data_IF_302329700096
#
_entry.id   IF_302329700096
#
_cell.length_a   1.000
_cell.length_b   1.000
_cell.length_c   1.000
_cell.angle_alpha   90.00
_cell.angle_beta   90.00
_cell.angle_gamma   90.00
#
_symmetry.space_group_name_H-M   'P 1'
#
loop_
_entity.id
_entity.type
_entity.pdbx_description
1 polymer ?
#
# COMPACT_ATOMS: atom_id res chain seq x y z
N UNK A 1 -4.41 -48.98 -5.51
CA UNK A 1 -5.73 -48.76 -4.81
C UNK A 1 -6.59 -49.42 -5.52
N UNK A 2 -7.73 -49.93 -4.80
CA UNK A 2 -8.79 -50.46 -5.41
C UNK A 2 -9.75 -50.44 -5.12
N UNK A 3 -11.49 -49.40 -5.51
CA UNK A 3 -12.30 -48.84 -5.19
C UNK A 3 -13.25 -49.88 -4.87
N UNK A 4 -13.84 -50.23 -3.78
CA UNK A 4 -14.89 -50.22 -3.46
C UNK A 4 -16.40 -50.36 -3.87
N UNK A 5 -17.04 -50.68 -4.61
CA UNK A 5 -18.49 -50.13 -5.52
C UNK A 5 -19.99 -50.40 -4.55
N UNK A 6 -20.56 -49.90 -4.14
CA UNK A 6 -21.60 -50.33 -3.68
C UNK A 6 -23.03 -49.80 -4.41
N UNK A 7 -24.45 -50.57 -4.51
CA UNK A 7 -25.56 -50.17 -5.21
C UNK A 7 -26.45 -49.55 -3.93
N UNK A 8 -27.15 -48.54 -3.99
CA UNK A 8 -27.90 -47.90 -2.90
C UNK A 8 -29.19 -47.13 -3.32
N UNK A 9 -30.29 -48.19 -3.76
CA UNK A 9 -31.75 -47.92 -4.35
C UNK A 9 -31.24 -47.81 -5.96
N UNK A 10 -31.47 -46.25 -6.45
CA UNK A 10 -31.39 -46.01 -8.01
C UNK A 10 -29.71 -45.38 -8.02
N UNK A 11 -28.68 -45.46 -6.95
CA UNK A 11 -27.52 -44.92 -7.72
C UNK A 11 -26.54 -46.01 -7.22
N UNK A 12 -25.02 -45.60 -7.83
CA UNK A 12 -23.93 -45.79 -7.20
C UNK A 12 -23.43 -45.29 -6.37
N UNK A 13 -22.40 -45.96 -5.53
CA UNK A 13 -21.68 -44.98 -4.43
C UNK A 13 -20.03 -45.93 -5.24
N UNK A 14 -18.76 -45.50 -4.50
CA UNK A 14 -17.55 -46.59 -4.37
C UNK A 14 -17.21 -45.85 -3.45
N UNK A 15 -16.22 -46.37 -2.94
CA UNK A 15 -15.19 -46.41 -1.11
C UNK A 15 -13.70 -46.56 -1.76
N UNK A 16 -13.32 -45.73 -1.31
CA UNK A 16 -11.39 -45.88 -1.39
C UNK A 16 -10.56 -45.55 -0.44
N UNK A 17 -9.75 -45.89 0.12
CA UNK A 17 -8.80 -45.95 1.08
C UNK A 17 -7.87 -44.25 0.79
N UNK A 18 -8.51 -43.81 1.37
CA UNK A 18 -7.35 -42.45 0.98
C UNK A 18 -5.94 -42.69 1.96
N UNK A 19 -5.83 -43.11 2.96
CA UNK A 19 -4.65 -43.15 3.88
C UNK A 19 -4.72 -43.93 5.17
N UNK A 20 -4.20 -43.41 6.35
CA UNK A 20 -4.21 -43.72 7.95
C UNK A 20 -4.79 -42.57 8.54
N UNK A 21 -5.65 -42.78 9.94
CA UNK A 21 -5.57 -41.47 10.50
C UNK A 21 -4.66 -41.55 11.37
N UNK A 22 -4.54 -40.55 12.40
CA UNK A 22 -3.08 -40.36 13.51
C UNK A 22 -2.91 -41.68 14.60
N UNK A 23 -4.85 -41.98 14.44
CA UNK A 23 -4.71 -43.16 15.19
C UNK A 23 -4.43 -44.49 14.51
N UNK A 24 -4.04 -44.58 13.48
CA UNK A 24 -3.91 -45.70 12.80
C UNK A 24 -4.87 -46.45 12.05
N UNK A 25 -6.02 -46.07 11.78
CA UNK A 25 -7.27 -45.91 11.45
C UNK A 25 -7.57 -45.54 10.11
N UNK A 26 -7.98 -46.66 9.28
CA UNK A 26 -8.26 -46.63 7.94
C UNK A 26 -8.84 -45.27 7.67
N UNK A 27 -8.34 -44.54 6.93
CA UNK A 27 -9.40 -43.35 6.25
C UNK A 27 -9.50 -43.22 4.68
N UNK A 28 -11.17 -43.36 5.15
CA UNK A 28 -11.72 -44.22 3.58
C UNK A 28 -12.45 -43.26 3.69
N UNK A 29 -12.37 -42.86 1.61
CA UNK A 29 -13.60 -41.88 1.17
C UNK A 29 -15.13 -42.42 0.13
N UNK A 30 -15.63 -42.15 1.09
CA UNK A 30 -17.30 -42.65 0.06
C UNK A 30 -17.86 -41.74 -0.99
N UNK A 31 -17.57 -41.44 -2.21
CA UNK A 31 -18.67 -40.95 -3.20
C UNK A 31 -20.10 -41.31 -3.74
N UNK A 32 -21.07 -41.25 -3.78
CA UNK A 32 -22.27 -41.79 -4.18
C UNK A 32 -23.15 -40.69 -5.20
N UNK A 33 -24.13 -41.16 -5.70
CA UNK A 33 -25.12 -40.16 -6.05
C UNK A 33 -24.59 -40.24 -7.87
N UNK A 34 -24.18 -41.32 -8.25
CA UNK A 34 -23.66 -42.21 -9.85
C UNK A 34 -25.13 -42.64 -10.12
N UNK A 35 -25.33 -42.53 -11.65
CA UNK A 35 -26.57 -42.84 -12.14
C UNK A 35 -26.11 -44.29 -12.98
N UNK A 36 -25.14 -44.26 -13.13
CA UNK A 36 -24.56 -45.87 -13.86
C UNK A 36 -23.39 -46.05 -12.70
N UNK A 37 -23.20 -47.41 -12.85
CA UNK A 37 -21.39 -48.42 -12.23
C UNK A 37 -20.22 -47.65 -12.91
N UNK A 38 -20.55 -47.72 -14.50
CA UNK A 38 -19.24 -47.08 -15.10
C UNK A 38 -18.99 -45.44 -15.18
N UNK A 39 -20.05 -44.96 -14.63
CA UNK A 39 -19.73 -43.33 -14.01
C UNK A 39 -18.64 -43.35 -13.01
N UNK A 40 -19.23 -44.69 -11.65
CA UNK A 40 -18.78 -44.56 -10.47
C UNK A 40 -17.38 -45.02 -10.73
N UNK A 41 -17.20 -46.03 -11.37
CA UNK A 41 -15.64 -46.60 -11.67
C UNK A 41 -14.81 -45.53 -12.76
N UNK A 42 -15.42 -44.94 -13.15
CA UNK A 42 -14.72 -42.95 -13.48
C UNK A 42 -14.15 -42.03 -12.83
N UNK A 43 -15.36 -41.93 -12.25
CA UNK A 43 -15.09 -41.35 -11.10
C UNK A 43 -13.83 -41.96 -9.81
N UNK A 44 -14.15 -42.88 -9.82
CA UNK A 44 -12.90 -43.74 -8.89
C UNK A 44 -11.50 -43.49 -9.24
N UNK A 45 -11.31 -43.74 -10.44
CA UNK A 45 -10.25 -44.30 -11.42
C UNK A 45 -9.43 -42.71 -11.27
N UNK A 46 -10.07 -41.56 -11.60
CA UNK A 46 -9.80 -40.28 -11.44
C UNK A 46 -9.24 -39.67 -9.82
N UNK A 47 -10.48 -40.30 -8.67
CA UNK A 47 -9.61 -40.15 -7.49
C UNK A 47 -8.14 -40.54 -7.07
N UNK A 48 -8.01 -41.83 -7.44
CA UNK A 48 -7.32 -42.80 -7.52
C UNK A 48 -6.23 -42.21 -8.41
N UNK A 49 -6.39 -41.67 -9.13
CA UNK A 49 -5.09 -40.99 -10.03
C UNK A 49 -4.41 -39.90 -8.91
N UNK A 50 -5.52 -39.12 -8.63
CA UNK A 50 -5.41 -37.83 -7.60
C UNK A 50 -4.62 -38.12 -6.74
N UNK A 51 -4.72 -39.55 -5.95
CA UNK A 51 -4.65 -39.52 -4.37
C UNK A 51 -3.12 -40.12 -4.89
N UNK A 52 -2.38 -41.15 -5.86
CA UNK A 52 -1.39 -41.58 -6.09
C UNK A 52 -0.46 -40.51 -6.28
N UNK A 53 -0.96 -39.68 -6.84
CA UNK A 53 0.16 -38.46 -7.51
C UNK A 53 0.44 -37.18 -6.00
N UNK A 54 -0.10 -38.25 -4.47
CA UNK A 54 0.13 -37.11 -3.82
C UNK A 54 -0.67 -36.09 -4.02
N UNK A 55 -1.96 -35.57 -4.85
CA UNK A 55 -2.05 -34.69 -5.40
C UNK A 55 -3.28 -34.46 -4.56
N UNK A 56 -3.99 -35.68 -3.75
CA UNK A 56 -5.50 -34.85 -2.82
C UNK A 56 -4.95 -34.57 -1.80
N UNK A 57 -6.01 -33.42 -1.70
CA UNK A 57 -6.44 -32.53 -0.38
C UNK A 57 -7.58 -32.45 -0.24
N UNK A 58 -7.91 -32.65 0.95
CA UNK A 58 -9.95 -33.23 1.18
C UNK A 58 -9.60 -31.19 1.53
N UNK A 59 -11.32 -30.82 1.01
CA UNK A 59 -11.19 -29.75 1.11
C UNK A 59 -11.61 -29.13 2.72
N UNK A 60 -10.67 -28.43 3.00
CA UNK A 60 -11.81 -27.83 4.33
C UNK A 60 -13.21 -27.75 4.41
N UNK A 61 -13.99 -28.45 5.42
CA UNK A 61 -15.94 -28.55 5.39
C UNK A 61 -15.81 -26.97 6.35
N UNK A 62 -14.52 -26.10 6.50
CA UNK A 62 -14.74 -25.13 8.12
C UNK A 62 -15.59 -23.93 6.74
N UNK A 63 -16.35 -23.18 7.68
CA UNK A 63 -16.55 -22.05 6.62
C UNK A 63 -15.55 -20.68 6.47
N UNK A 64 -15.48 -19.93 5.86
CA UNK A 64 -14.46 -19.00 5.30
C UNK A 64 -14.48 -18.25 6.03
N UNK A 65 -15.65 -17.62 7.47
CA UNK A 65 -15.47 -16.96 8.68
C UNK A 65 -14.61 -17.48 9.22
N UNK A 66 -14.41 -18.70 9.89
CA UNK A 66 -14.04 -19.37 10.54
C UNK A 66 -12.56 -19.17 10.41
N UNK A 67 -12.33 -19.55 8.86
CA UNK A 67 -10.50 -19.95 8.49
C UNK A 67 -9.83 -18.37 8.46
N UNK A 68 -10.73 -17.24 8.09
CA UNK A 68 -10.02 -15.86 7.65
C UNK A 68 -10.04 -15.54 9.26
N UNK A 69 -10.81 -16.06 10.87
CA UNK A 69 -10.45 -14.82 11.83
C UNK A 69 -8.84 -15.44 12.60
N UNK A 70 -8.82 -17.11 12.04
CA UNK A 70 -7.89 -17.90 12.22
C UNK A 70 -7.00 -17.76 11.18
N UNK A 71 -6.51 -17.04 10.44
CA UNK A 71 -5.99 -16.65 9.80
C UNK A 71 -5.59 -15.00 10.37
N UNK A 72 -5.98 -13.97 10.42
CA UNK A 72 -6.14 -12.84 11.33
C UNK A 72 -5.03 -13.20 12.27
N UNK A 73 -5.59 -13.87 13.57
CA UNK A 73 -4.61 -14.00 14.42
C UNK A 73 -3.88 -15.05 14.78
N UNK A 74 -3.53 -15.54 14.17
CA UNK A 74 -2.41 -16.71 14.14
C UNK A 74 -1.34 -16.23 13.19
N UNK A 75 -1.69 -16.04 12.00
CA UNK A 75 -0.61 -15.47 11.10
C UNK A 75 -0.40 -13.77 10.75
N UNK A 76 -1.88 -13.17 10.05
CA UNK A 76 -1.27 -11.70 10.34
C UNK A 76 -1.17 -10.78 10.98
N UNK A 77 -1.41 -10.99 12.18
CA UNK A 77 -1.04 -10.58 13.68
C UNK A 77 0.42 -10.69 13.92
N UNK A 78 1.15 -11.84 13.64
CA UNK A 78 2.45 -12.08 13.66
C UNK A 78 3.17 -11.84 12.60
N UNK A 79 2.68 -11.28 11.58
CA UNK A 79 3.81 -11.35 10.63
C UNK A 79 3.63 -9.90 9.97
N UNK A 80 2.43 -8.65 9.99
CA UNK A 80 2.44 -7.63 9.47
C UNK A 80 2.49 -6.69 10.13
N UNK A 81 2.94 -5.64 10.12
CA UNK A 81 3.04 -4.20 10.45
C UNK A 81 1.48 -3.77 11.07
N UNK A 82 1.64 -3.25 11.74
CA UNK A 82 0.49 -2.94 12.59
C UNK A 82 -0.80 -1.98 11.86
N UNK A 83 -0.49 -0.87 10.62
CA UNK A 83 -1.31 -0.05 9.62
C UNK A 83 -1.49 -1.64 8.94
N UNK A 84 -0.92 -2.50 8.28
CA UNK A 84 -1.55 -3.29 7.30
C UNK A 84 -2.26 -3.91 7.79
N UNK A 85 -1.83 -4.75 8.88
CA UNK A 85 -2.79 -5.88 10.26
C UNK A 85 -4.30 -5.02 10.16
N UNK A 86 -4.43 -3.88 10.57
CA UNK A 86 -5.49 -3.11 10.86
C UNK A 86 -6.49 -2.51 9.61
N UNK A 87 -5.87 -2.31 8.41
CA UNK A 87 -6.43 -2.09 7.12
C UNK A 87 -6.83 -4.02 6.40
N UNK A 88 -5.93 -4.81 6.81
CA UNK A 88 -6.93 -6.16 6.39
C UNK A 88 -7.50 -6.49 7.37
N UNK A 89 -7.34 -6.82 8.55
CA UNK A 89 -8.90 -6.53 9.43
C UNK A 89 -10.17 -6.16 8.97
N UNK A 90 -9.72 -4.43 8.78
CA UNK A 90 -10.68 -3.49 8.43
C UNK A 90 -11.75 -4.52 6.98
N UNK A 91 -11.06 -4.74 6.11
CA UNK A 91 -11.53 -5.10 4.89
C UNK A 91 -12.24 -6.73 4.56
N UNK A 92 -11.85 -7.54 5.24
CA UNK A 92 -12.09 -9.14 5.88
C UNK A 92 -13.31 -8.69 7.19
N UNK A 93 -13.17 -8.22 8.07
CA UNK A 93 -14.40 -8.05 8.88
C UNK A 93 -15.64 -7.31 8.07
N UNK A 94 -15.50 -6.27 7.63
CA UNK A 94 -16.47 -5.54 6.88
C UNK A 94 -16.75 -5.89 5.37
N UNK A 95 -15.72 -6.61 4.57
CA UNK A 95 -16.82 -6.97 3.40
C UNK A 95 -16.34 -8.47 2.80
N UNK A 96 -15.11 -8.99 3.47
CA UNK A 96 -14.87 -10.31 2.81
C UNK A 96 -15.78 -11.31 3.74
N UNK A 97 -15.64 -11.22 5.13
CA UNK A 97 -16.08 -11.90 5.39
C UNK A 97 -18.10 -12.13 6.02
N UNK A 98 -18.65 -10.81 5.26
CA UNK A 98 -20.07 -11.31 5.24
C UNK A 98 -20.16 -11.19 3.53
N UNK A 99 -19.78 -11.16 2.55
CA UNK A 99 -19.63 -11.97 1.26
C UNK A 99 -19.48 -13.00 1.18
N UNK A 100 -18.96 -13.51 2.00
CA UNK A 100 -17.83 -15.25 1.39
C UNK A 100 -18.10 -16.30 2.80
N UNK A 101 -18.13 -15.91 4.13
CA UNK A 101 -18.13 -16.33 5.23
C UNK A 101 -18.54 -17.46 5.80
N UNK A 102 -20.68 -17.15 5.11
CA UNK A 102 -21.00 -18.29 4.91
C UNK A 102 -20.69 -19.47 4.22
N UNK A 103 -19.90 -19.60 3.45
CA UNK A 103 -19.74 -20.60 1.98
C UNK A 103 -18.43 -21.47 2.83
N UNK A 104 -18.74 -22.73 2.47
CA UNK A 104 -17.57 -23.60 2.99
C UNK A 104 -16.72 -23.61 1.98
N UNK A 105 -14.61 -23.45 2.30
CA UNK A 105 -13.74 -23.37 2.14
C UNK A 105 -13.71 -24.09 0.15
N UNK A 106 -14.59 -24.96 0.42
CA UNK A 106 -14.77 -26.16 -1.09
C UNK A 106 -15.34 -26.15 -1.95
N UNK A 107 -16.31 -25.01 -1.42
CA UNK A 107 -17.81 -25.02 -2.52
C UNK A 107 -17.53 -23.26 -2.85
N UNK A 108 -16.68 -22.63 -2.47
CA UNK A 108 -16.60 -21.47 -3.19
C UNK A 108 -16.38 -21.87 -4.90
N UNK A 109 -16.95 -20.90 -5.78
CA UNK A 109 -16.88 -21.05 -7.28
C UNK A 109 -16.47 -19.94 -7.57
N UNK A 110 -15.95 -19.75 -9.13
CA UNK A 110 -15.61 -18.34 -9.53
C UNK A 110 -16.59 -17.71 -10.02
N UNK A 111 -18.19 -18.24 -9.95
CA UNK A 111 -19.07 -17.73 -10.09
C UNK A 111 -19.60 -16.39 -9.23
N UNK A 112 -19.22 -16.92 -7.72
CA UNK A 112 -19.40 -16.10 -6.63
C UNK A 112 -18.70 -15.02 -6.57
N UNK A 113 -17.21 -14.97 -6.81
CA UNK A 113 -16.56 -14.31 -7.03
C UNK A 113 -16.81 -13.00 -7.89
N UNK A 114 -17.27 -13.42 -9.19
CA UNK A 114 -17.94 -12.35 -10.18
C UNK A 114 -18.53 -11.85 -9.82
N UNK A 115 -19.77 -12.32 -9.36
CA UNK A 115 -21.21 -11.70 -8.78
C UNK A 115 -20.82 -11.18 -7.47
N UNK A 116 -19.65 -11.27 -6.47
CA UNK A 116 -19.19 -10.06 -5.75
C UNK A 116 -18.33 -8.62 -6.53
N UNK A 117 -17.87 -9.12 -7.33
CA UNK A 117 -17.13 -8.06 -8.30
C UNK A 117 -18.22 -7.29 -8.40
N UNK A 118 -19.09 -7.64 -9.05
CA UNK A 118 -20.33 -6.66 -10.19
C UNK A 118 -20.78 -6.07 -8.94
N UNK A 119 -21.51 -6.51 -8.13
CA UNK A 119 -21.91 -6.16 -6.53
C UNK A 119 -21.42 -4.92 -5.86
N UNK A 120 -20.09 -5.05 -5.87
CA UNK A 120 -19.26 -3.93 -5.32
C UNK A 120 -19.02 -3.15 -6.39
N UNK A 121 -18.74 -2.96 -7.55
CA UNK A 121 -19.09 -2.09 -9.19
C UNK A 121 -20.30 -1.36 -8.74
N UNK A 122 -21.72 -2.22 -8.43
CA UNK A 122 -22.89 -1.40 -8.24
C UNK A 122 -23.29 -0.55 -7.08
N UNK A 123 -21.97 -1.20 -6.11
CA UNK A 123 -22.38 0.38 -4.90
C UNK A 123 -21.03 0.97 -4.86
N UNK A 124 -20.73 1.38 -6.23
CA UNK A 124 -19.73 2.20 -6.74
C UNK A 124 -18.31 2.42 -6.09
N UNK A 125 -17.93 1.54 -5.82
CA UNK A 125 -16.72 1.28 -5.42
C UNK A 125 -15.45 0.85 -6.45
N UNK A 126 -14.65 1.86 -6.17
CA UNK A 126 -13.08 1.89 -7.15
C UNK A 126 -12.64 0.91 -7.35
N UNK A 127 -11.97 0.78 -8.78
CA UNK A 127 -11.49 -0.78 -9.25
C UNK A 127 -10.32 -1.27 -8.65
N UNK A 128 -9.54 0.01 -7.88
CA UNK A 128 -7.94 -0.13 -7.04
C UNK A 128 -8.93 -0.88 -5.72
N UNK A 129 -9.88 -0.84 -5.11
CA UNK A 129 -10.85 -1.56 -3.80
C UNK A 129 -10.71 -3.10 -4.29
N UNK A 130 -11.44 -2.85 -5.37
CA UNK A 130 -11.76 -4.41 -5.65
C UNK A 130 -10.55 -5.27 -5.75
N UNK A 131 -9.49 -4.34 -6.73
CA UNK A 131 -8.52 -5.41 -6.75
C UNK A 131 -8.04 -5.42 -5.44
N UNK A 132 -7.88 -4.66 -4.53
CA UNK A 132 -7.61 -4.95 -3.00
C UNK A 132 -7.91 -5.86 -2.21
N UNK A 133 -9.22 -6.05 -2.25
CA UNK A 133 -9.86 -7.24 -2.17
C UNK A 133 -9.49 -8.59 -2.37
N UNK A 134 -9.22 -8.41 -3.90
CA UNK A 134 -8.90 -9.34 -4.61
C UNK A 134 -7.67 -9.92 -3.95
N UNK A 135 -6.24 -9.27 -4.28
CA UNK A 135 -5.37 -9.54 -3.47
C UNK A 135 -5.64 -10.22 -1.93
N UNK A 136 -6.34 -9.58 -1.09
CA UNK A 136 -6.44 -10.18 0.08
C UNK A 136 -6.64 -11.26 0.22
N UNK A 137 -7.92 -12.14 -0.63
CA UNK A 137 -8.76 -12.81 -1.21
C UNK A 137 -7.54 -14.37 -1.39
N UNK A 138 -7.01 -13.68 -2.43
CA UNK A 138 -6.16 -15.18 -3.33
C UNK A 138 -4.80 -15.18 -2.21
N UNK A 139 -4.13 -14.15 -1.66
CA UNK A 139 -3.22 -14.05 -0.56
C UNK A 139 -4.31 -15.07 0.62
N UNK A 140 -5.16 -14.96 1.12
CA UNK A 140 -6.14 -16.09 2.25
C UNK A 140 -5.77 -17.49 1.63
N UNK A 141 -6.10 -17.06 0.17
CA UNK A 141 -5.94 -18.37 -0.30
C UNK A 141 -4.57 -19.44 -0.67
N UNK A 142 -3.80 -18.36 -1.15
CA UNK A 142 -2.18 -18.77 -0.94
C UNK A 142 -2.05 -19.81 0.67
N UNK A 143 -2.73 -18.99 1.28
CA UNK A 143 -2.23 -19.38 2.99
C UNK A 143 -2.92 -21.00 2.76
N UNK A 144 -4.08 -20.88 2.37
CA UNK A 144 -4.83 -21.95 2.76
C UNK A 144 -4.34 -23.03 1.93
N UNK A 145 -3.91 -22.87 0.99
CA UNK A 145 -3.03 -23.96 0.11
C UNK A 145 -1.62 -24.52 0.72
N UNK A 146 -1.24 -23.43 1.58
CA UNK A 146 0.45 -24.09 2.50
C UNK A 146 0.02 -24.57 3.45
N UNK A 147 -1.34 -24.40 4.58
CA UNK A 147 -1.30 -25.41 5.26
C UNK A 147 -2.06 -26.37 4.98
N UNK A 148 -2.31 -27.30 3.01
CA UNK A 148 -3.17 -28.10 2.67
C UNK A 148 -4.34 -28.17 3.05
N UNK A 149 -5.24 -27.29 3.01
CA UNK A 149 -6.72 -27.00 3.20
C UNK A 149 -7.39 -26.87 1.61
N UNK A 150 -6.75 -26.73 0.58
CA UNK A 150 -7.15 -26.57 -0.82
C UNK A 150 -5.97 -26.83 -1.50
N UNK A 151 -5.99 -27.38 -2.28
CA UNK A 151 -5.12 -27.50 -3.70
C UNK A 151 -4.91 -26.42 -4.47
N UNK A 152 -5.76 -25.43 -4.80
CA UNK A 152 -5.78 -24.17 -6.17
C UNK A 152 -6.17 -23.10 -5.58
N UNK A 153 -6.11 -22.01 -5.63
CA UNK A 153 -6.28 -20.81 -5.56
C UNK A 153 -7.66 -20.47 -6.67
N UNK A 154 -8.36 -20.34 -6.48
CA UNK A 154 -10.50 -20.05 -7.22
C UNK A 154 -9.65 -18.68 -7.24
N UNK A 155 -9.30 -17.88 -7.10
CA UNK A 155 -8.77 -16.52 -7.26
C UNK A 155 -8.01 -16.01 -8.26
N UNK A 156 -6.98 -17.05 -8.62
CA UNK A 156 -6.11 -17.10 -9.80
C UNK A 156 -7.07 -17.43 -11.40
N UNK A 157 -8.08 -17.61 -11.06
CA UNK A 157 -9.28 -18.53 -12.51
C UNK A 157 -10.14 -16.79 -12.90
N UNK A 158 -9.68 -16.08 -11.85
CA UNK A 158 -11.07 -14.62 -11.92
C UNK A 158 -10.07 -13.32 -11.68
N UNK A 159 -10.34 -12.62 -13.09
CA UNK A 159 -9.26 -11.19 -12.66
C UNK A 159 -10.28 -10.25 -12.66
N UNK A 160 -9.54 -9.15 -10.94
CA UNK A 160 -10.37 -8.34 -10.90
C UNK A 160 -10.63 -7.32 -12.14
N UNK A 161 -11.62 -6.05 -12.02
CA UNK A 161 -11.33 -5.13 -12.64
C UNK A 161 -10.64 -4.43 -12.74
N UNK A 162 -10.10 -4.00 -14.70
CA UNK A 162 -9.08 -3.25 -15.24
C UNK A 162 -8.61 -1.74 -14.37
N UNK A 163 -7.76 -1.25 -13.60
CA UNK A 163 -7.68 -0.14 -13.03
C UNK A 163 -6.73 1.20 -14.31
N UNK A 164 -7.86 2.02 -14.19
CA UNK A 164 -6.96 2.95 -15.29
C UNK A 164 -6.26 3.96 -14.79
N UNK A 165 -4.94 3.80 -15.01
CA UNK A 165 -4.42 4.31 -14.52
C UNK A 165 -4.40 6.17 -15.00
N UNK A 166 -5.16 7.18 -14.11
CA UNK A 166 -5.23 8.69 -14.18
C UNK A 166 -4.18 9.26 -13.76
N UNK A 167 -3.68 9.92 -14.73
CA UNK A 167 -3.36 11.04 -14.72
C UNK A 167 -2.66 11.51 -13.20
N UNK A 168 -1.84 11.70 -12.30
CA UNK A 168 -1.60 12.59 -11.01
C UNK A 168 -1.44 13.80 -11.20
N UNK A 169 -2.46 15.10 -11.17
CA UNK A 169 -2.02 16.15 -10.56
C UNK A 169 -0.92 16.84 -10.30
N UNK A 170 -0.19 17.47 -10.78
CA UNK A 170 1.03 18.29 -10.23
C UNK A 170 0.85 19.51 -9.77
N UNK A 171 1.62 20.14 -8.72
CA UNK A 171 1.60 22.28 -8.81
C UNK A 171 2.87 22.25 -10.02
N UNK A 172 2.24 23.81 -10.23
CA UNK A 172 3.32 24.57 -11.00
C UNK A 172 4.07 25.25 -9.55
N UNK A 173 5.40 25.44 -10.59
CA UNK A 173 5.86 26.80 -9.48
C UNK A 173 4.74 27.94 -9.17
N UNK A 174 3.92 28.60 -9.99
CA UNK A 174 3.26 29.73 -9.67
C UNK A 174 2.20 28.97 -8.26
N UNK A 175 1.44 28.11 -8.61
CA UNK A 175 0.78 27.47 -7.79
C UNK A 175 1.25 26.88 -6.07
N UNK A 176 2.59 26.47 -6.56
CA UNK A 176 3.46 26.37 -5.24
C UNK A 176 3.58 28.03 -5.11
N UNK A 177 3.74 28.83 -5.36
CA UNK A 177 4.25 29.86 -4.47
C UNK A 177 2.91 30.58 -3.91
N UNK A 178 2.00 30.39 -4.73
CA UNK A 178 0.68 31.15 -3.97
C UNK A 178 0.28 29.84 -2.99
N UNK A 179 0.32 29.04 -2.89
CA UNK A 179 -0.22 28.23 -1.94
C UNK A 179 0.68 28.93 -0.95
N UNK A 180 2.10 28.47 -0.68
CA UNK A 180 3.43 28.91 0.48
C UNK A 180 2.78 30.19 0.71
N UNK A 181 2.38 31.19 0.18
CA UNK A 181 2.15 32.72 0.85
C UNK A 181 0.75 32.72 1.58
N UNK A 182 -0.12 32.08 0.99
CA UNK A 182 -1.39 31.82 2.24
C UNK A 182 -1.10 30.83 3.23
N UNK A 183 -0.07 29.56 2.97
CA UNK A 183 0.15 29.40 4.32
C UNK A 183 0.77 29.60 5.20
N UNK A 184 1.74 31.12 4.70
CA UNK A 184 2.66 31.79 5.82
C UNK A 184 1.66 32.38 6.34
N UNK A 185 0.65 32.83 5.94
CA UNK A 185 -0.54 34.02 6.79
C UNK A 185 -1.14 33.40 8.18
N UNK A 186 -1.23 31.79 8.08
CA UNK A 186 -1.72 31.24 8.68
C UNK A 186 -1.50 31.39 10.31
N UNK A 187 -1.95 31.46 11.36
CA UNK A 187 -1.99 31.63 12.64
C UNK A 187 -1.00 30.69 13.08
N UNK A 188 -1.29 29.07 13.15
CA UNK A 188 -0.42 27.82 13.35
C UNK A 188 0.91 27.98 12.33
N UNK A 189 1.77 28.58 12.38
CA UNK A 189 3.07 28.42 11.69
C UNK A 189 3.75 27.01 11.08
N UNK A 190 3.02 25.77 12.45
CA UNK A 190 3.56 24.25 12.05
C UNK A 190 2.79 24.01 10.76
N UNK A 191 1.72 24.21 10.32
CA UNK A 191 0.90 23.42 8.68
C UNK A 191 2.30 24.61 7.51
N UNK A 192 2.21 25.88 7.65
CA UNK A 192 3.13 25.78 6.96
C UNK A 192 4.56 25.68 6.52
N UNK A 193 5.44 25.07 7.98
CA UNK A 193 6.54 24.57 7.81
C UNK A 193 6.25 22.93 7.18
N UNK A 194 5.36 21.98 7.83
CA UNK A 194 5.14 21.27 7.11
C UNK A 194 5.16 21.34 5.62
N UNK A 195 4.38 21.95 4.80
CA UNK A 195 3.98 22.25 3.64
C UNK A 195 5.65 22.56 2.97
N UNK A 196 5.91 23.50 3.52
CA UNK A 196 7.65 23.92 2.89
C UNK A 196 8.52 22.71 2.94
N UNK A 197 8.74 21.76 4.13
CA UNK A 197 9.49 20.76 4.30
C UNK A 197 8.70 19.72 3.23
N UNK A 198 7.75 19.67 2.90
CA UNK A 198 6.96 18.52 2.19
C UNK A 198 7.62 18.62 0.86
N UNK A 199 7.24 20.40 0.03
CA UNK A 199 7.39 20.49 -1.24
C UNK A 199 9.00 20.26 -1.26
N UNK A 200 9.97 21.17 -0.53
CA UNK A 200 11.54 21.36 -1.06
C UNK A 200 12.04 20.20 -0.76
N UNK A 201 11.78 19.40 0.00
CA UNK A 201 12.35 17.77 0.03
C UNK A 201 11.95 16.63 -0.25
N UNK A 202 10.17 16.43 -0.51
CA UNK A 202 9.38 15.50 -1.25
C UNK A 202 9.31 14.68 -0.16
N UNK A 203 9.08 14.28 0.69
CA UNK A 203 9.05 13.80 2.13
C UNK A 203 7.82 13.23 2.02
N UNK A 204 7.63 11.74 2.74
CA UNK A 204 6.40 11.17 2.61
C UNK A 204 5.67 12.02 4.13
N UNK A 205 4.40 12.16 3.99
CA UNK A 205 3.68 12.96 5.23
C UNK A 205 4.01 12.30 6.75
N UNK A 206 4.30 11.12 6.57
CA UNK A 206 4.69 10.38 8.08
C UNK A 206 6.36 10.93 8.69
N UNK A 207 6.73 10.98 7.40
CA UNK A 207 8.29 11.48 7.73
C UNK A 207 8.45 12.75 7.82
N UNK A 208 7.72 13.75 7.38
CA UNK A 208 7.74 15.51 7.48
C UNK A 208 6.99 15.27 9.27
N UNK A 209 5.76 14.86 9.59
CA UNK A 209 5.66 14.69 11.01
C UNK A 209 5.76 14.17 12.12
N UNK A 210 7.11 12.98 11.41
CA UNK A 210 8.31 12.38 12.44
C UNK A 210 9.71 13.27 12.55
N UNK A 211 9.60 13.89 11.85
CA UNK A 211 11.15 14.85 11.81
C UNK A 211 11.50 15.23 13.05
N UNK A 212 12.90 15.11 13.44
CA UNK A 212 12.96 15.58 14.93
C UNK A 212 14.24 16.98 14.68
N UNK A 213 14.55 17.77 15.39
CA UNK A 213 15.50 18.81 15.73
C UNK A 213 17.21 17.99 15.46
N UNK A 214 17.27 16.86 16.05
CA UNK A 214 18.53 15.78 16.21
C UNK A 214 18.77 15.45 14.71
N UNK A 215 17.79 15.78 13.74
CA UNK A 215 17.93 14.88 12.65
C UNK A 215 18.37 15.97 11.55
N UNK A 216 18.66 17.18 11.89
CA UNK A 216 18.47 18.31 11.22
C UNK A 216 19.80 18.65 11.43
N UNK A 217 20.49 18.95 10.45
CA UNK A 217 22.09 19.78 10.55
C UNK A 217 21.93 20.96 9.66
N UNK A 218 21.50 21.96 10.43
CA UNK A 218 21.26 23.31 9.74
C UNK A 218 22.35 24.21 9.39
N UNK A 219 23.75 23.47 9.95
CA UNK A 219 25.04 24.21 9.51
C UNK A 219 25.33 23.72 8.28
N UNK A 220 25.03 22.68 7.36
CA UNK A 220 25.38 21.63 6.56
C UNK A 220 24.27 21.85 5.59
N UNK A 221 23.14 22.32 6.25
CA UNK A 221 21.90 22.12 5.19
C UNK A 221 21.00 20.53 4.63
N UNK A 222 21.77 20.07 5.78
CA UNK A 222 21.59 18.21 5.82
C UNK A 222 20.44 17.78 6.41
N UNK A 223 19.30 16.72 5.90
CA UNK A 223 18.34 16.09 6.97
C UNK A 223 18.48 14.78 6.76
N UNK A 224 18.21 14.23 7.68
CA UNK A 224 18.50 12.85 8.24
C UNK A 224 16.62 12.09 7.83
N UNK A 225 16.58 11.47 7.24
CA UNK A 225 14.83 11.09 7.24
C UNK A 225 15.40 9.26 7.95
N UNK A 226 15.15 9.35 9.22
CA UNK A 226 15.39 7.78 9.80
C UNK A 226 14.13 7.48 10.85
N UNK A 227 12.96 8.04 10.55
CA UNK A 227 11.56 7.97 10.96
C UNK A 227 10.26 8.01 10.87
N UNK A 228 8.98 7.35 10.66
CA UNK A 228 8.30 7.62 10.30
C UNK A 228 6.74 7.70 10.89
N UNK A 229 5.93 8.55 10.96
CA UNK A 229 5.05 8.57 12.33
C UNK A 229 3.36 8.03 11.46
N UNK A 230 3.42 6.90 12.65
CA UNK A 230 1.78 5.99 11.93
C UNK A 230 0.65 6.33 13.35
N UNK A 231 -0.38 7.01 13.39
CA UNK A 231 -1.20 6.75 14.37
C UNK A 231 -2.33 5.60 13.91
N UNK A 232 -2.16 4.81 14.62
CA UNK A 232 -3.30 3.49 14.94
C UNK A 232 -4.66 4.29 14.91
N UNK A 233 -5.69 3.04 14.61
CA UNK A 233 -6.75 3.08 15.18
C UNK A 233 -7.26 3.79 16.70
N UNK A 234 -6.93 3.03 17.43
CA UNK A 234 -6.97 4.04 18.71
C UNK A 234 -6.53 5.28 19.29
N UNK A 235 -5.78 6.11 18.19
CA UNK A 235 -5.82 7.42 18.20
C UNK A 235 -3.88 7.26 19.01
N UNK A 236 -3.74 6.19 19.71
CA UNK A 236 -1.94 6.19 19.98
C UNK A 236 -1.32 6.44 18.53
N UNK A 237 -0.33 7.10 18.54
CA UNK A 237 0.85 7.57 17.50
C UNK A 237 2.32 6.35 18.07
N UNK A 238 2.86 6.19 16.90
CA UNK A 238 4.14 5.55 16.72
C UNK A 238 4.96 5.42 15.97
N UNK A 239 6.44 5.67 16.27
CA UNK A 239 7.36 6.10 15.57
C UNK A 239 7.79 4.84 15.21
N UNK A 240 8.12 4.77 13.71
CA UNK A 240 8.79 3.39 13.47
C UNK A 240 9.95 3.68 11.98
N UNK A 241 10.82 3.15 12.28
CA UNK A 241 11.76 3.09 11.14
C UNK A 241 11.48 2.68 9.98
N UNK A 242 11.78 3.32 8.79
CA UNK A 242 11.35 2.74 7.50
C UNK A 242 11.44 1.85 7.09
N UNK A 243 10.78 1.20 6.00
CA UNK A 243 10.54 -0.41 5.67
C UNK A 243 11.45 -1.14 5.85
N UNK A 244 12.53 -0.24 4.67
CA UNK A 244 14.29 -0.89 4.11
C UNK A 244 15.27 0.52 4.81
N UNK A 245 16.49 -0.22 4.47
CA UNK A 245 17.44 0.65 4.25
C UNK A 245 17.75 1.56 3.14
N UNK A 246 17.50 1.51 2.04
CA UNK A 246 17.34 2.47 1.75
C UNK A 246 16.15 3.72 1.55
N UNK A 247 15.28 3.57 2.29
CA UNK A 247 14.62 4.30 3.15
C UNK A 247 15.06 5.50 4.74
N UNK A 248 16.39 5.08 4.82
CA UNK A 248 16.99 5.60 5.41
C UNK A 248 17.83 6.55 4.47
N UNK A 249 17.86 7.82 4.47
CA UNK A 249 18.53 8.83 3.67
C UNK A 249 18.87 10.24 3.94
N UNK A 250 20.07 10.68 3.75
CA UNK A 250 20.45 12.36 3.48
C UNK A 250 19.82 12.90 2.40
N UNK A 251 19.11 13.81 3.13
CA UNK A 251 18.34 14.83 1.92
C UNK A 251 18.78 16.54 1.84
N UNK A 252 20.07 16.84 1.56
CA UNK A 252 20.39 18.31 1.20
C UNK A 252 19.02 18.86 1.02
N UNK A 253 19.03 20.24 1.63
CA UNK A 253 18.24 21.42 1.56
C UNK A 253 18.96 22.83 1.83
N UNK A 254 18.09 23.42 1.07
CA UNK A 254 18.39 25.08 0.33
C UNK A 254 18.25 25.92 1.71
N UNK A 255 19.53 26.66 1.52
CA UNK A 255 19.76 28.10 2.58
C UNK A 255 18.17 28.47 3.12
N UNK A 256 17.38 28.75 1.89
CA UNK A 256 16.34 29.47 2.27
C UNK A 256 14.70 28.49 3.21
N UNK A 257 15.25 26.89 2.92
CA UNK A 257 14.66 26.07 4.29
C UNK A 257 15.47 25.94 4.84
N UNK A 258 17.12 26.21 5.50
CA UNK A 258 17.46 26.58 6.62
C UNK A 258 17.02 27.61 7.38
N UNK A 259 16.88 29.25 6.40
CA UNK A 259 16.62 30.07 7.34
C UNK A 259 15.05 29.95 7.65
N UNK A 260 14.10 29.55 7.62
CA UNK A 260 12.87 29.29 7.55
C UNK A 260 12.42 28.44 8.82
N UNK A 261 13.54 27.06 8.90
CA UNK A 261 13.29 25.99 9.91
C UNK A 261 13.93 26.67 11.13
N UNK A 262 15.38 27.49 10.99
CA UNK A 262 15.75 28.71 12.20
C UNK A 262 14.80 29.35 12.93
N UNK A 263 14.19 30.08 12.42
CA UNK A 263 13.05 30.80 12.92
C UNK A 263 12.13 30.27 13.38
N UNK A 264 11.81 28.99 13.03
CA UNK A 264 10.61 27.97 13.38
C UNK A 264 11.18 27.23 14.73
N UNK A 265 12.81 27.00 14.81
CA UNK A 265 13.44 26.30 15.57
C UNK A 265 12.93 27.37 17.29
N UNK A 266 12.89 28.93 16.92
CA UNK A 266 13.31 29.76 17.84
C UNK A 266 11.69 30.47 18.33
N UNK A 267 10.94 30.60 17.49
CA UNK A 267 9.49 30.68 17.98
C UNK A 267 9.12 29.09 18.71
N UNK A 268 9.22 27.93 18.51
CA UNK A 268 8.95 26.94 19.24
C UNK A 268 9.25 26.39 20.60
N UNK A 269 10.82 27.25 20.30
CA UNK A 269 11.41 27.40 21.75
C UNK A 269 11.10 27.68 22.89
N UNK A 270 10.17 29.36 22.13
CA UNK A 270 9.80 30.10 22.96
C UNK A 270 8.39 29.75 23.57
N UNK A 271 7.59 29.16 22.55
CA UNK A 271 6.63 28.52 23.21
C UNK A 271 6.59 27.02 23.96
N UNK A 272 7.58 27.01 23.85
CA UNK A 272 8.20 25.41 25.04
C UNK A 272 7.66 26.69 26.47
N UNK A 273 9.09 27.32 26.60
CA UNK A 273 9.14 28.03 27.77
C UNK A 273 8.16 28.90 28.07
N UNK A 274 7.13 29.32 27.38
CA UNK A 274 5.64 29.48 27.88
C UNK A 274 5.12 28.62 28.55
N UNK A 275 4.44 27.10 28.05
CA UNK A 275 4.40 26.51 27.91
C UNK A 275 4.92 25.46 29.34
N UNK A 276 5.80 25.42 29.40
CA UNK A 276 6.65 24.95 30.70
C UNK A 276 6.34 23.51 30.56
N UNK A 277 6.33 22.93 32.14
CA UNK A 277 6.30 21.79 32.74
C UNK A 277 5.25 20.56 31.83
N UNK A 278 3.51 20.93 30.68
CA UNK A 278 3.12 20.72 30.43
C UNK A 278 3.67 19.98 28.80
N UNK A 279 4.60 20.80 28.23
CA UNK A 279 5.14 20.51 26.87
C UNK A 279 5.58 19.28 27.32
N UNK A 280 5.34 18.15 26.48
CA UNK A 280 6.39 16.67 26.02
C UNK A 280 7.11 17.22 25.08
N UNK A 281 8.37 17.24 25.01
CA UNK A 281 9.30 17.53 24.28
C UNK A 281 9.93 16.15 23.92
N UNK A 282 9.07 15.72 22.54
CA UNK A 282 9.41 14.83 21.40
C UNK A 282 10.84 15.05 20.88
N UNK A 283 11.17 16.00 21.00
CA UNK A 283 12.66 17.06 20.36
C UNK A 283 11.74 16.99 18.52
N UNK A 284 10.72 16.92 18.44
CA UNK A 284 9.75 17.12 16.76
C UNK A 284 9.91 18.49 16.45
N UNK A 285 10.43 18.56 15.35
CA UNK A 285 10.35 19.65 14.47
C UNK A 285 9.48 20.41 14.14
N UNK A 286 8.05 19.15 14.23
CA UNK A 286 6.19 19.19 14.17
C UNK A 286 6.26 19.34 14.80
N UNK A 287 5.37 19.66 16.10
CA UNK A 287 4.27 19.59 17.18
C UNK A 287 3.03 20.77 17.44
N UNK A 288 2.19 19.72 18.00
CA UNK A 288 1.37 20.69 18.26
C UNK A 288 1.62 21.35 19.58
N UNK A 289 0.38 22.37 20.08
CA UNK A 289 0.77 22.92 21.38
C UNK A 289 1.41 22.36 22.49
N UNK A 290 1.13 21.50 22.61
CA UNK A 290 1.29 20.60 23.92
C UNK A 290 2.59 19.05 23.69
N UNK A 291 3.21 19.60 22.12
CA UNK A 291 4.73 19.18 22.29
C UNK A 291 4.19 17.43 21.24
N UNK A 292 3.30 16.77 21.29
CA UNK A 292 3.04 15.65 20.59
C UNK A 292 3.12 16.66 19.28
N UNK A 293 2.79 14.61 18.52
CA UNK A 293 2.73 15.66 16.83
C UNK A 293 1.40 15.15 16.21
N UNK A 294 1.07 16.51 15.46
CA UNK A 294 -0.13 16.41 14.68
C UNK A 294 -0.71 16.12 14.08
N UNK A 295 -2.00 15.44 14.48
CA UNK A 295 -2.65 14.22 13.55
C UNK A 295 -2.77 14.36 12.50
N UNK A 296 -2.85 13.62 11.74
CA UNK A 296 -2.76 13.39 10.10
C UNK A 296 -4.03 13.84 9.40
N UNK A 297 -5.02 13.80 10.28
CA UNK A 297 -6.48 14.65 9.89
C UNK A 297 -6.74 15.73 9.64
N UNK A 298 -6.10 16.26 11.18
CA UNK A 298 -6.21 17.64 11.29
C UNK A 298 -5.19 18.13 9.94
N UNK A 299 -4.02 17.46 9.65
CA UNK A 299 -3.42 18.38 8.37
C UNK A 299 -4.09 17.98 7.14
N UNK A 300 -4.37 17.45 6.38
CA UNK A 300 -5.74 16.85 5.99
C UNK A 300 -6.68 17.85 5.82
N UNK A 301 -7.14 18.72 6.75
CA UNK A 301 -8.40 19.23 6.72
C UNK A 301 -7.98 20.62 6.69
N UNK A 302 -6.30 20.99 7.41
CA UNK A 302 -5.91 22.56 6.70
C UNK A 302 -5.44 22.65 5.53
N UNK A 303 -4.98 21.45 4.94
CA UNK A 303 -4.35 21.50 3.58
C UNK A 303 -5.70 21.45 2.24
N UNK A 304 -7.01 20.59 2.53
CA UNK A 304 -8.07 20.53 1.51
C UNK A 304 -8.50 22.31 2.00
N UNK A 305 -8.95 22.94 3.36
CA UNK A 305 -8.87 24.65 3.20
C UNK A 305 -8.00 25.08 2.54
N UNK A 306 -6.59 25.09 2.73
CA UNK A 306 -5.75 26.18 2.34
C UNK A 306 -5.76 25.80 0.39
N UNK A 307 -5.84 25.09 0.18
CA UNK A 307 -6.05 24.69 -1.78
C UNK A 307 -7.49 25.99 -2.17
N UNK A 308 -8.58 25.44 -1.24
CA UNK A 308 -9.44 26.29 -2.05
C UNK A 308 -9.41 28.02 -1.63
N UNK A 309 -8.51 28.06 -0.58
CA UNK A 309 -8.06 29.70 -0.05
C UNK A 309 -7.18 29.93 -1.28
N UNK A 310 -6.22 29.40 -1.42
CA UNK A 310 -4.82 29.40 -2.63
C UNK A 310 -5.68 29.90 -4.46
N UNK A 311 -6.87 28.76 -4.46
CA UNK A 311 -7.17 28.67 -5.70
C UNK A 311 -6.23 27.88 -6.61
N UNK A 312 -5.89 26.85 -5.99
CA UNK A 312 -5.06 26.28 -6.75
C UNK A 312 -5.22 24.79 -7.24
N UNK A 313 -5.02 24.00 -7.95
CA UNK A 313 -5.36 22.72 -8.91
C UNK A 313 -5.70 21.57 -6.96
N UNK A 314 -6.52 20.90 -7.06
CA UNK A 314 -6.63 20.09 -6.12
C UNK A 314 -5.82 18.76 -6.05
N UNK A 315 -5.45 18.68 -5.06
CA UNK A 315 -4.54 17.61 -4.87
C UNK A 315 -4.19 16.97 -3.42
N UNK A 316 -3.72 15.93 -3.30
CA UNK A 316 -3.63 15.32 -2.41
C UNK A 316 -2.20 15.62 -1.38
N UNK A 317 -1.99 15.67 -0.17
CA UNK A 317 -0.87 15.85 0.37
C UNK A 317 0.45 15.44 -0.16
N UNK A 318 0.07 14.01 -0.63
CA UNK A 318 0.96 12.87 -1.33
C UNK A 318 1.19 13.23 -2.61
N UNK A 319 0.68 14.27 -3.45
CA UNK A 319 0.96 14.30 -4.35
C UNK A 319 1.84 15.86 -4.87
N UNK A 320 2.40 16.43 -3.38
CA UNK A 320 3.71 17.34 -3.28
C UNK A 320 4.98 16.63 -3.52
N UNK A 321 5.00 15.35 -3.50
CA UNK A 321 5.67 14.50 -2.99
C UNK A 321 5.89 14.40 -4.98
N UNK A 322 5.05 13.82 -5.47
CA UNK A 322 4.71 14.35 -7.07
C UNK A 322 5.45 15.00 -7.58
N UNK A 323 5.00 16.81 -7.46
CA UNK A 323 4.88 17.77 -7.49
C UNK A 323 6.43 17.76 -7.73
N UNK A 324 7.55 18.11 -6.37
CA UNK A 324 8.55 17.85 -6.23
C UNK A 324 9.48 16.56 -7.53
N UNK A 325 9.11 15.69 -7.57
CA UNK A 325 10.05 14.37 -8.26
C UNK A 325 9.58 15.36 -10.15
N UNK A 326 8.54 15.98 -10.04
CA UNK A 326 8.11 16.15 -11.37
C UNK A 326 9.10 17.48 -11.93
N UNK A 327 9.00 18.29 -11.16
CA UNK A 327 10.01 19.34 -10.95
C UNK A 327 11.18 19.04 -11.35
N UNK A 328 12.19 18.32 -10.21
CA UNK A 328 13.14 17.79 -10.13
C UNK A 328 13.97 17.77 -11.49
N UNK A 329 12.45 16.60 -12.07
CA UNK A 329 13.05 15.95 -14.09
C UNK A 329 12.98 17.18 -15.02
N UNK A 330 11.72 18.10 -14.62
CA UNK A 330 11.64 18.99 -15.71
C UNK A 330 13.20 20.02 -15.84
N UNK A 331 13.79 20.16 -14.48
CA UNK A 331 14.99 20.58 -14.40
C UNK A 331 15.92 20.00 -14.90
N UNK A 332 15.87 18.75 -15.94
CA UNK A 332 17.08 17.93 -16.14
C UNK A 332 17.50 17.27 -15.20
N UNK A 333 17.25 16.95 -13.59
CA UNK A 333 17.59 15.66 -12.79
C UNK A 333 17.31 14.63 -12.98
N UNK A 334 18.96 14.11 -13.14
CA UNK A 334 18.86 12.47 -13.18
C UNK A 334 17.88 11.57 -12.39
N UNK A 335 17.16 10.86 -13.32
CA UNK A 335 16.50 9.86 -12.32
C UNK A 335 16.86 9.14 -11.43
N UNK A 336 17.83 8.51 -11.04
CA UNK A 336 18.63 7.70 -9.76
C UNK A 336 18.80 8.74 -8.83
N UNK A 337 19.11 10.14 -9.33
CA UNK A 337 19.40 11.16 -7.87
C UNK A 337 18.00 11.54 -7.39
N UNK A 338 17.10 11.47 -8.46
CA UNK A 338 15.53 12.14 -7.89
C UNK A 338 15.16 10.49 -7.20
N UNK A 339 15.34 9.03 -7.65
CA UNK A 339 14.38 8.13 -6.74
C UNK A 339 15.66 7.85 -5.54
N UNK A 340 16.47 8.59 -5.05
CA UNK A 340 17.17 8.02 -4.00
C UNK A 340 16.95 9.41 -3.25
N UNK A 341 16.88 10.67 -3.44
CA UNK A 341 16.24 11.32 -2.27
C UNK A 341 15.16 11.20 -2.41
N UNK A 342 14.22 10.73 -2.75
CA UNK A 342 13.07 10.59 -2.50
C UNK A 342 12.66 9.25 -1.46
N UNK A 343 14.05 8.11 -1.86
CA UNK A 343 13.96 6.81 -1.08
C UNK A 343 12.79 5.93 -1.72
N UNK A 344 12.57 6.03 -2.58
CA UNK A 344 11.81 4.86 -3.70
C UNK A 344 12.62 3.70 -3.99
N UNK A 345 12.23 2.60 -3.17
CA UNK A 345 12.55 0.97 -3.64
C UNK A 345 12.83 0.51 -5.01
N UNK A 346 12.22 1.31 -6.06
CA UNK A 346 12.21 0.72 -7.35
C UNK A 346 12.08 2.40 -7.89
N UNK A 347 13.36 2.40 -8.90
CA UNK A 347 13.43 3.47 -9.99
C UNK A 347 12.14 2.96 -10.74
N UNK A 348 11.47 2.41 -11.20
CA UNK A 348 10.50 2.52 -11.99
C UNK A 348 9.49 3.24 -11.49
N UNK A 349 9.18 3.28 -9.76
CA UNK A 349 8.11 4.34 -9.39
C UNK A 349 8.66 5.98 -9.99
N UNK A 350 9.65 6.19 -10.00
CA UNK A 350 9.84 7.98 -10.32
C UNK A 350 9.82 7.71 -12.19
N UNK A 351 10.20 6.30 -12.51
CA UNK A 351 9.82 6.10 -14.03
C UNK A 351 8.36 6.79 -14.32
N UNK A 352 7.42 6.38 -13.51
CA UNK A 352 6.23 6.10 -13.96
C UNK A 352 5.63 7.80 -13.81
N UNK A 353 6.44 9.15 -13.30
CA UNK A 353 5.91 10.39 -13.10
C UNK A 353 7.37 10.49 -14.27
N UNK A 354 8.16 10.18 -15.23
CA UNK A 354 8.59 10.75 -16.02
C UNK A 354 7.93 10.56 -17.75
N UNK A 355 7.27 9.80 -17.19
CA UNK A 355 6.16 9.05 -18.94
C UNK A 355 5.69 10.28 -19.35
N UNK A 356 5.03 11.35 -18.04
CA UNK A 356 4.45 12.47 -18.39
C UNK A 356 5.25 13.89 -18.65
N UNK A 357 6.26 13.99 -18.35
CA UNK A 357 7.20 14.93 -18.74
C UNK A 357 7.42 15.11 -20.22
N UNK A 358 7.83 13.79 -20.52
CA UNK A 358 8.99 13.46 -21.86
C UNK A 358 8.74 13.96 -22.88
N UNK A 359 7.34 14.81 -23.30
CA UNK A 359 7.01 15.89 -24.20
C UNK A 359 8.19 16.78 -24.78
N UNK A 360 7.67 17.57 -23.77
CA UNK A 360 8.61 19.00 -23.38
C UNK A 360 10.14 18.83 -23.73
N UNK A 361 10.58 17.85 -22.72
CA UNK A 361 11.55 17.44 -22.30
C UNK A 361 12.94 16.78 -23.84
N UNK A 362 11.85 16.26 -24.92
CA UNK A 362 11.84 15.83 -26.29
C UNK A 362 12.58 17.16 -27.26
N UNK A 363 12.11 18.03 -26.96
CA UNK A 363 12.14 19.23 -27.79
C UNK A 363 13.00 20.30 -27.27
N UNK A 364 12.93 20.10 -25.80
CA UNK A 364 14.57 20.78 -24.70
C UNK A 364 15.89 19.76 -25.41
N UNK A 365 15.90 18.55 -25.14
CA UNK A 365 16.79 17.57 -25.71
C UNK A 365 17.29 18.04 -27.30
N UNK A 366 16.63 18.11 -27.92
CA UNK A 366 16.63 18.06 -29.42
C UNK A 366 17.52 19.95 -29.91
N UNK A 367 16.77 20.85 -29.19
CA UNK A 367 17.84 21.94 -28.56
C UNK A 367 18.85 22.29 -28.29
N UNK A 368 19.69 21.40 -26.93
CA UNK A 368 20.48 21.39 -26.54
C UNK A 368 21.48 20.75 -27.36
N UNK A 369 20.95 19.65 -28.22
CA UNK A 369 21.54 18.76 -29.07
C UNK A 369 22.24 19.34 -30.28
N UNK A 370 21.36 20.74 -30.70
CA UNK A 370 21.03 21.65 -31.73
C UNK A 370 22.78 22.46 -31.48
N UNK A 371 22.29 22.93 -30.23
CA UNK A 371 23.67 24.19 -29.40
C UNK A 371 24.80 23.65 -29.24
N UNK A 372 24.56 22.10 -29.09
CA UNK A 372 25.90 21.88 -29.16
C UNK A 372 26.61 21.23 -29.65
N UNK A 373 25.75 20.99 -30.87
CA UNK A 373 26.88 20.96 -32.11
C UNK A 373 26.93 22.15 -33.00
N UNK A 374 26.40 23.37 -32.53
CA UNK A 374 26.73 24.48 -32.98
C UNK A 374 28.05 25.39 -32.88
N UNK A 375 27.74 25.05 -31.35
CA UNK A 375 29.09 25.49 -30.60
C UNK A 375 30.92 24.40 -31.13
N UNK A 376 30.73 23.42 -31.22
CA UNK A 376 31.42 22.19 -31.91
C UNK A 376 31.58 22.90 -33.01
N UNK A 377 31.40 23.41 -34.10
CA UNK A 377 31.39 24.25 -35.40
C UNK A 377 32.45 25.52 -35.25
N UNK A 378 32.16 26.23 -34.04
CA UNK A 378 32.67 27.20 -33.72
C UNK A 378 34.04 27.22 -33.00
N UNK A 379 34.44 26.24 -32.55
CA UNK A 379 35.79 26.10 -32.06
C UNK A 379 37.11 24.91 -33.12
N UNK A 380 36.29 24.97 -34.82
CA UNK A 380 37.39 24.36 -35.42
C UNK A 380 37.72 25.19 -36.97
N UNK A 381 37.25 26.42 -36.25
CA UNK A 381 38.44 27.85 -36.97
C UNK A 381 39.28 28.35 -36.22
#
# INVERSE_FOLDING_TARGET
MKGYFRKRGNTWSFTVDIGRKPDGSREQKTKGGFKTKKEAEKACAELITLIGRNNYIEPSKKAISDLMLEWLDYQLKATLRLSTYENYSKAILKRLIPAFGHVKLGELKPVHIQKYYKRLQDENLTPEYITYLHAIMRSFMKYQIRIQNIQSNIFDLVDPPTIRKKEKAVWSIEEINRFLSIAKEEKNHNFYMIYLIAIYTGLRRGEVLALRWKDIDLTNGKLSVCQNLYYSKGGEFHFWEPKTGRSNRLVSIPESLVKELQVHKELQQHHITKVGEIYDDLGLVIANELGVPIHPRSLTDNFRRLIKKSNVTKIRFHDLRHTHATILLQLGEHVKIVSERLGHSDASMTMNVYSHVTRDMQEQTARRFEEAMKLKKLIEF
#
